data_IF_237317794832
#
_entry.id   IF_237317794832
#
_cell.length_a   1.000
_cell.length_b   1.000
_cell.length_c   1.000
_cell.angle_alpha   90.00
_cell.angle_beta   90.00
_cell.angle_gamma   90.00
#
_symmetry.space_group_name_H-M   'P 1'
#
loop_
_entity.id
_entity.type
_entity.pdbx_description
1 polymer ?
#
# COMPACT_ATOMS: atom_id res chain seq x y z
N UNK A 1 7.64 -18.71 1.85
CA UNK A 1 7.73 -18.32 3.52
C UNK A 1 6.42 -17.93 3.59
N UNK A 2 5.47 -17.28 3.36
CA UNK A 2 3.93 -17.24 3.19
C UNK A 2 2.51 -18.00 3.25
N UNK A 3 3.30 -19.46 3.15
CA UNK A 3 2.22 -20.83 2.53
C UNK A 3 1.35 -20.68 3.86
N UNK A 4 -0.14 -20.66 3.61
CA UNK A 4 -1.48 -20.41 4.33
C UNK A 4 -1.65 -19.36 5.00
N UNK A 5 -0.99 -18.36 4.74
CA UNK A 5 -1.40 -16.79 4.92
C UNK A 5 -2.68 -16.29 3.77
N UNK A 6 -3.06 -15.53 4.42
CA UNK A 6 -4.11 -14.53 3.66
C UNK A 6 -3.99 -13.06 3.73
N UNK A 7 -3.26 -12.90 2.45
CA UNK A 7 -2.98 -11.04 2.24
C UNK A 7 -4.12 -10.43 1.89
N UNK A 8 -4.22 -9.07 2.14
CA UNK A 8 -5.36 -8.23 1.41
C UNK A 8 -4.55 -7.07 0.82
N UNK A 9 -4.50 -6.52 -0.49
CA UNK A 9 -3.74 -5.58 -0.87
C UNK A 9 -4.32 -4.56 -1.94
N UNK A 10 -4.65 -3.32 -1.01
CA UNK A 10 -5.71 -2.44 -1.46
C UNK A 10 -5.11 -1.76 -2.68
N UNK A 11 -5.95 -1.80 -3.79
CA UNK A 11 -5.87 -1.17 -5.07
C UNK A 11 -4.92 -2.07 -5.66
N UNK A 12 -4.71 -3.23 -6.17
CA UNK A 12 -3.87 -4.26 -6.71
C UNK A 12 -3.91 -4.53 -8.03
N UNK A 13 -4.74 -3.34 -8.88
CA UNK A 13 -4.83 -3.88 -10.22
C UNK A 13 -3.59 -3.31 -10.99
N UNK A 14 -2.51 -2.75 -10.47
CA UNK A 14 -2.05 -2.26 -11.24
C UNK A 14 -0.57 -1.75 -10.80
N UNK A 15 0.48 -0.97 -10.90
CA UNK A 15 1.56 -0.85 -10.31
C UNK A 15 2.01 -1.56 -9.25
N UNK A 16 2.73 -0.72 -8.11
CA UNK A 16 3.51 -1.25 -7.08
C UNK A 16 2.30 -2.13 -6.15
N UNK A 17 1.23 -1.81 -5.92
CA UNK A 17 -0.05 -2.82 -5.66
C UNK A 17 -0.17 -4.53 -6.55
N UNK A 18 -0.06 -4.20 -7.87
CA UNK A 18 0.03 -4.98 -8.65
C UNK A 18 1.30 -6.08 -8.23
N UNK A 19 2.59 -5.94 -8.43
CA UNK A 19 3.81 -6.22 -7.82
C UNK A 19 3.94 -6.96 -6.48
N UNK A 20 3.40 -6.25 -5.25
CA UNK A 20 2.88 -6.21 -4.10
C UNK A 20 1.92 -7.95 -4.01
N UNK A 21 1.18 -8.19 -4.83
CA UNK A 21 0.10 -8.69 -5.02
C UNK A 21 0.88 -10.71 -5.44
N UNK A 22 1.43 -10.11 -6.93
CA UNK A 22 1.87 -10.98 -7.61
C UNK A 22 3.61 -11.23 -6.28
N UNK A 23 3.79 -10.55 -5.82
CA UNK A 23 5.10 -11.33 -4.94
C UNK A 23 5.13 -12.00 -3.93
N UNK A 24 3.98 -11.50 -3.15
CA UNK A 24 3.20 -12.32 -2.09
C UNK A 24 2.52 -13.80 -2.28
N UNK A 25 1.94 -13.93 -3.42
CA UNK A 25 1.05 -15.05 -3.92
C UNK A 25 2.52 -15.89 -4.04
N UNK A 26 3.62 -15.34 -4.68
CA UNK A 26 4.66 -16.41 -5.08
C UNK A 26 5.91 -16.97 -3.67
N UNK A 27 5.13 -16.16 -2.78
CA UNK A 27 5.73 -16.32 -1.14
C UNK A 27 4.64 -17.27 -1.04
N UNK A 28 3.45 -17.90 -1.39
CA UNK A 28 2.76 -18.67 -0.80
C UNK A 28 1.53 -18.34 -0.31
N UNK A 29 1.17 -16.82 -0.47
CA UNK A 29 -0.12 -16.63 0.07
C UNK A 29 -1.16 -16.53 -0.73
N UNK A 30 -2.05 -16.88 -0.34
CA UNK A 30 -3.48 -16.44 -0.60
C UNK A 30 -4.19 -14.93 -1.08
N UNK A 31 -4.05 -14.23 -1.92
CA UNK A 31 -3.83 -12.73 -2.24
C UNK A 31 -5.30 -12.56 -2.54
N UNK A 32 -6.41 -11.53 -1.88
CA UNK A 32 -7.24 -11.18 -1.97
C UNK A 32 -6.34 -9.35 -2.56
N UNK A 33 -7.35 -9.42 -3.99
CA UNK A 33 -7.03 -8.15 -5.28
C UNK A 33 -7.83 -7.67 -5.30
N UNK A 34 -7.51 -6.57 -3.90
CA UNK A 34 -8.55 -4.93 -4.53
C UNK A 34 -8.54 -4.22 -5.49
N UNK A 35 -9.77 -4.11 -5.96
CA UNK A 35 -9.95 -2.72 -6.98
C UNK A 35 -10.91 -2.07 -6.80
N UNK A 36 -10.91 -0.80 -7.27
CA UNK A 36 -12.26 0.46 -7.29
C UNK A 36 -13.35 -0.11 -8.35
N UNK A 37 -12.31 1.01 -9.60
CA UNK A 37 -12.86 0.98 -10.88
C UNK A 37 -12.55 -0.28 -12.21
N UNK A 38 -11.34 -0.89 -12.00
CA UNK A 38 -10.43 -1.66 -13.28
C UNK A 38 -10.68 -3.01 -12.50
N UNK A 39 -12.08 -3.56 -13.09
CA UNK A 39 -12.11 -5.55 -12.94
C UNK A 39 -11.12 -6.06 -13.36
N UNK A 40 -11.07 -5.75 -15.04
CA UNK A 40 -10.40 -6.39 -15.79
C UNK A 40 -9.23 -6.43 -15.52
N UNK A 41 -8.28 -5.19 -14.96
CA UNK A 41 -6.95 -5.53 -14.75
C UNK A 41 -6.22 -6.18 -13.98
N UNK A 42 -7.62 -5.48 -12.25
CA UNK A 42 -7.07 -6.82 -11.33
C UNK A 42 -7.22 -8.62 -11.91
N UNK A 43 -8.26 -8.36 -12.80
CA UNK A 43 -8.59 -10.17 -13.24
C UNK A 43 -6.92 -10.66 -14.30
N UNK A 44 -6.85 -9.64 -14.65
CA UNK A 44 -5.40 -10.10 -15.70
C UNK A 44 -4.46 -10.30 -14.15
N UNK A 45 -4.41 -9.57 -13.29
CA UNK A 45 -3.34 -9.92 -12.53
C UNK A 45 -3.57 -10.88 -12.06
N UNK A 46 -5.04 -11.61 -11.34
CA UNK A 46 -5.12 -12.82 -10.78
C UNK A 46 -4.43 -14.02 -11.73
N UNK A 47 -4.94 -13.77 -13.15
CA UNK A 47 -4.47 -14.58 -14.30
C UNK A 47 -2.93 -14.98 -14.11
N UNK A 48 -2.47 -14.33 -13.91
CA UNK A 48 -0.92 -13.55 -13.97
C UNK A 48 -0.79 -14.69 -12.97
N UNK A 49 -1.42 -14.56 -11.73
CA UNK A 49 -0.44 -15.29 -10.55
C UNK A 49 -0.79 -16.44 -10.45
N UNK A 50 -2.24 -16.85 -10.97
CA UNK A 50 -2.27 -18.41 -10.78
C UNK A 50 -1.48 -19.05 -12.19
N UNK A 51 -1.37 -18.27 -13.75
CA UNK A 51 -0.25 -19.16 -14.24
C UNK A 51 0.93 -19.17 -13.50
N UNK A 52 1.38 -18.77 -12.43
CA UNK A 52 2.81 -18.74 -11.86
C UNK A 52 2.41 -19.72 -10.14
N UNK A 53 1.80 -20.20 -10.49
CA UNK A 53 1.03 -21.20 -9.78
C UNK A 53 0.76 -20.82 -8.08
N UNK A 54 0.51 -19.70 -8.10
CA UNK A 54 0.00 -18.92 -6.72
C UNK A 54 -1.65 -18.94 -7.04
N UNK A 55 -2.25 -18.54 -6.07
CA UNK A 55 -3.88 -18.09 -5.93
C UNK A 55 -4.16 -16.92 -5.14
N UNK A 56 -5.74 -16.41 -5.60
CA UNK A 56 -6.15 -15.32 -4.66
C UNK A 56 -7.56 -15.26 -5.53
N UNK A 57 -8.17 -14.13 -5.30
CA UNK A 57 -9.57 -13.43 -5.85
C UNK A 57 -9.33 -11.83 -5.76
N UNK A 58 -9.93 -11.73 -6.83
CA UNK A 58 -10.66 -10.11 -6.94
C UNK A 58 -11.67 -9.72 -6.43
N UNK A 59 -11.34 -8.58 -5.32
CA UNK A 59 -12.60 -7.96 -4.80
C UNK A 59 -12.74 -6.50 -5.26
N UNK A 60 -14.17 -5.82 -5.59
CA UNK A 60 -14.12 -4.52 -5.34
C UNK A 60 -14.79 -4.46 -3.72
N UNK A 61 -13.74 -2.61 -3.71
CA UNK A 61 -14.09 -1.90 -2.75
C UNK A 61 -13.63 -0.90 -3.03
N UNK A 62 -14.27 0.32 -2.82
CA UNK A 62 -13.98 1.91 -3.03
C UNK A 62 -13.56 1.71 -1.07
N UNK A 63 -12.23 1.59 -0.80
CA UNK A 63 -11.83 1.97 0.66
C UNK A 63 -12.29 3.33 1.12
N UNK A 64 -12.30 4.50 1.10
CA UNK A 64 -12.70 5.30 1.08
C UNK A 64 -14.07 5.40 1.53
N UNK A 65 -14.97 5.07 1.10
CA UNK A 65 -16.40 4.44 1.71
C UNK A 65 -16.26 3.48 3.09
N UNK A 66 -16.42 3.90 4.47
CA UNK A 66 -16.62 3.14 5.89
C UNK A 66 -17.68 2.27 5.66
N UNK A 67 -18.25 2.16 5.55
CA UNK A 67 -19.33 0.83 5.32
C UNK A 67 -19.32 0.23 4.23
N UNK A 68 -18.65 0.25 2.68
CA UNK A 68 -18.32 -0.19 1.87
C UNK A 68 -17.17 -1.48 2.82
N UNK A 69 -16.36 -0.65 3.01
CA UNK A 69 -14.78 -1.40 3.33
C UNK A 69 -15.43 -2.31 4.98
N UNK A 70 -16.02 -2.04 5.59
CA UNK A 70 -16.70 -2.74 6.79
C UNK A 70 -17.09 -4.06 6.56
N UNK A 71 -18.02 -4.02 5.28
CA UNK A 71 -18.75 -5.16 4.88
C UNK A 71 -17.70 -5.81 3.74
N UNK A 72 -17.04 -5.53 3.07
CA UNK A 72 -15.90 -6.16 2.37
C UNK A 72 -14.61 -6.84 3.24
N UNK A 73 -14.73 -5.98 4.51
CA UNK A 73 -13.73 -6.59 5.35
C UNK A 73 -14.29 -7.87 6.05
N UNK A 74 -15.64 -8.18 6.32
CA UNK A 74 -16.28 -8.80 6.89
C UNK A 74 -16.91 -10.60 5.76
N UNK A 75 -16.96 -9.72 4.64
CA UNK A 75 -16.75 -10.75 3.26
C UNK A 75 -15.59 -11.62 3.44
N UNK A 76 -14.70 -10.91 3.24
CA UNK A 76 -12.85 -11.81 3.23
C UNK A 76 -13.41 -12.58 4.67
N UNK A 77 -13.55 -12.06 5.83
CA UNK A 77 -13.32 -12.75 7.09
C UNK A 77 -14.24 -14.24 6.54
N UNK A 78 -15.67 -14.07 6.00
CA UNK A 78 -16.58 -15.39 5.87
C UNK A 78 -15.79 -16.12 5.19
N UNK A 79 -15.69 -15.74 3.83
CA UNK A 79 -14.82 -16.41 2.76
C UNK A 79 -13.75 -17.22 3.21
N UNK A 80 -12.90 -16.72 4.27
CA UNK A 80 -11.33 -17.28 4.29
C UNK A 80 -11.12 -17.21 5.50
N UNK A 81 -11.37 -16.85 6.52
CA UNK A 81 -11.73 -17.05 7.95
C UNK A 81 -10.90 -16.35 8.35
N UNK A 82 -9.69 -15.81 7.90
CA UNK A 82 -8.84 -14.42 8.50
C UNK A 82 -8.22 -13.77 7.64
N UNK A 83 -7.76 -12.55 7.98
CA UNK A 83 -6.51 -11.99 7.56
C UNK A 83 -5.03 -11.83 8.20
N UNK A 84 -4.24 -12.30 7.65
CA UNK A 84 -2.79 -12.75 8.13
C UNK A 84 -2.13 -11.28 8.05
N UNK A 85 -2.22 -10.50 6.67
CA UNK A 85 -1.30 -9.49 5.99
C UNK A 85 -2.83 -8.39 4.83
N UNK A 86 -2.51 -7.44 5.78
CA UNK A 86 -2.57 -6.05 4.79
C UNK A 86 -1.77 -5.04 4.19
N UNK A 87 -2.12 -4.75 3.01
CA UNK A 87 -1.26 -3.95 2.32
C UNK A 87 -1.94 -2.32 1.83
N UNK A 88 -2.07 -1.34 2.89
CA UNK A 88 -2.86 -0.21 2.45
C UNK A 88 -2.51 0.45 1.13
N UNK A 89 -1.92 -0.15 -0.44
CA UNK A 89 -1.60 0.72 -1.04
C UNK A 89 -2.16 1.09 -1.73
N UNK A 90 -3.62 1.44 -2.03
CA UNK A 90 -5.02 1.93 -2.99
C UNK A 90 -4.54 3.43 -2.22
N UNK A 91 -4.34 4.69 -3.40
CA UNK A 91 -3.77 5.93 -3.45
C UNK A 91 -3.72 6.16 -4.94
N UNK A 92 -4.50 8.12 -4.54
CA UNK A 92 -4.46 8.10 -6.18
C UNK A 92 -3.49 10.27 -5.59
N UNK A 93 -3.14 10.65 -6.67
CA UNK A 93 -2.57 11.61 -6.82
C UNK A 93 -3.83 13.03 -7.51
N UNK A 94 -3.62 14.38 -7.07
CA UNK A 94 -4.34 15.63 -7.46
C UNK A 94 -3.28 16.63 -7.57
N UNK A 95 -2.28 16.82 -8.62
CA UNK A 95 -1.06 17.49 -8.32
C UNK A 95 -2.12 19.37 -8.91
N UNK A 96 -1.30 19.97 -7.85
CA UNK A 96 -2.29 21.52 -8.50
C UNK A 96 -1.03 22.29 -7.16
N UNK A 97 -0.86 23.29 -7.24
CA UNK A 97 0.12 24.20 -6.46
C UNK A 97 -0.87 24.99 -5.11
N UNK A 98 -0.45 24.99 -4.23
CA UNK A 98 -1.27 25.08 -3.04
C UNK A 98 -1.91 26.16 -3.12
N UNK A 99 -2.06 27.88 -3.91
CA UNK A 99 -2.80 28.71 -4.35
C UNK A 99 -3.75 28.18 -4.75
N UNK A 100 -3.88 27.39 -5.87
CA UNK A 100 -5.06 26.60 -7.03
C UNK A 100 -5.39 25.61 -6.53
N UNK A 101 -5.15 24.65 -5.34
CA UNK A 101 -5.61 23.58 -4.98
C UNK A 101 -6.93 23.84 -4.56
N UNK A 102 -8.31 23.04 -5.40
CA UNK A 102 -9.11 23.56 -5.05
C UNK A 102 -9.56 22.04 -3.81
N UNK A 103 -10.65 22.50 -2.83
CA UNK A 103 -11.05 21.72 -1.68
C UNK A 103 -11.53 20.18 -2.01
N UNK A 104 -12.36 20.41 -3.00
CA UNK A 104 -12.31 18.82 -3.94
C UNK A 104 -11.32 18.17 -4.02
N UNK A 105 -10.21 18.35 -4.78
CA UNK A 105 -8.79 17.82 -5.60
C UNK A 105 -8.10 17.62 -3.95
N UNK A 106 -8.37 18.54 -2.80
CA UNK A 106 -7.80 18.31 -1.51
C UNK A 106 -8.44 16.73 -1.06
N UNK A 107 -10.02 16.75 -0.31
CA UNK A 107 -10.48 16.00 -0.20
C UNK A 107 -10.08 14.60 -0.55
N UNK A 108 -10.66 14.52 -1.99
CA UNK A 108 -10.32 12.95 -2.79
C UNK A 108 -9.40 12.47 -2.46
N UNK A 109 -8.05 13.60 -2.12
CA UNK A 109 -6.56 12.50 -1.80
C UNK A 109 -6.85 12.27 -0.24
N UNK A 110 -7.37 12.82 0.66
CA UNK A 110 -7.24 12.62 2.09
C UNK A 110 -8.19 11.61 2.24
N UNK A 111 -9.34 11.76 1.44
CA UNK A 111 -10.29 10.49 1.60
C UNK A 111 -9.66 9.14 0.60
N UNK A 112 -9.36 9.54 0.15
CA UNK A 112 -8.54 7.59 -0.64
C UNK A 112 -7.36 7.25 0.02
N UNK A 113 -6.37 8.20 0.41
CA UNK A 113 -5.24 7.92 0.59
C UNK A 113 -4.96 7.47 2.66
N UNK A 114 -5.58 8.25 2.72
CA UNK A 114 -5.39 8.80 4.50
C UNK A 114 -6.80 7.72 4.85
N UNK A 115 -8.35 8.07 4.56
CA UNK A 115 -9.54 8.22 5.51
C UNK A 115 -8.99 6.91 4.72
N UNK A 116 -9.21 5.92 3.73
CA UNK A 116 -9.06 4.30 3.30
C UNK A 116 -7.94 3.71 3.73
N UNK A 117 -6.84 4.08 4.28
CA UNK A 117 -5.99 3.57 4.82
C UNK A 117 -6.42 3.08 6.48
N UNK A 118 -6.90 4.35 6.75
CA UNK A 118 -7.78 4.41 8.27
C UNK A 118 -8.56 2.79 8.32
N UNK A 119 -9.27 3.11 7.15
CA UNK A 119 -10.69 2.51 7.11
C UNK A 119 -10.13 0.98 7.39
N UNK A 120 -9.49 0.60 6.74
CA UNK A 120 -8.56 -0.71 6.08
C UNK A 120 -8.25 -1.72 7.38
N UNK A 121 -7.48 -0.28 8.49
CA UNK A 121 -6.43 -0.87 9.62
C UNK A 121 -7.51 -1.23 10.67
N UNK A 122 -8.92 -0.28 10.87
CA UNK A 122 -9.75 -0.29 11.54
C UNK A 122 -10.58 -1.83 11.63
N UNK A 123 -10.64 -2.29 10.56
CA UNK A 123 -11.61 -3.17 10.32
C UNK A 123 -11.23 -4.48 10.25
N UNK A 124 -9.50 -4.45 9.99
CA UNK A 124 -8.65 -5.86 9.87
C UNK A 124 -8.17 -5.77 11.07
N UNK A 125 -8.00 -4.88 11.93
CA UNK A 125 -6.98 -4.87 13.37
C UNK A 125 -8.27 -6.00 14.47
N UNK A 126 -9.28 -5.70 14.38
CA UNK A 126 -10.51 -6.69 15.58
C UNK A 126 -10.19 -7.89 15.26
N UNK A 127 -10.12 -8.24 14.12
CA UNK A 127 -10.28 -10.18 13.67
C UNK A 127 -8.61 -10.61 13.68
N UNK A 128 -7.58 -9.14 13.62
CA UNK A 128 -5.92 -10.00 13.70
C UNK A 128 -6.01 -9.68 15.51
N UNK A 129 -6.85 -9.08 16.01
CA UNK A 129 -6.33 -9.23 17.65
C UNK A 129 -7.22 -10.12 18.29
N UNK A 130 -8.30 -10.86 17.37
CA UNK A 130 -8.44 -12.30 18.13
C UNK A 130 -7.65 -13.46 17.48
N UNK A 131 -7.10 -13.08 16.43
CA UNK A 131 -5.82 -14.18 15.81
C UNK A 131 -4.95 -14.53 16.65
N UNK A 132 -4.09 -13.18 17.75
CA UNK A 132 -3.13 -12.47 18.02
C UNK A 132 -1.84 -12.89 17.16
N UNK A 133 -2.02 -12.27 16.07
CA UNK A 133 -1.29 -12.02 15.30
C UNK A 133 -1.37 -11.29 13.49
N UNK A 134 -0.66 -10.73 12.96
CA UNK A 134 -1.09 -10.07 11.88
C UNK A 134 0.27 -8.97 11.55
N UNK A 135 0.26 -8.63 10.24
CA UNK A 135 0.66 -7.84 9.58
C UNK A 135 0.17 -6.62 9.17
N UNK A 136 0.42 -5.41 8.87
CA UNK A 136 -0.07 -4.29 8.59
C UNK A 136 0.81 -3.83 7.74
N UNK A 137 0.89 -3.32 6.22
CA UNK A 137 1.73 -2.41 5.69
C UNK A 137 1.25 -1.35 5.12
N UNK A 138 1.75 -0.09 5.16
CA UNK A 138 0.94 1.01 4.75
C UNK A 138 1.88 1.54 3.67
N UNK A 139 1.43 2.03 2.34
CA UNK A 139 2.28 2.74 1.85
C UNK A 139 2.40 4.27 2.05
N UNK A 140 3.38 4.79 2.19
CA UNK A 140 3.45 6.01 2.45
C UNK A 140 4.22 6.75 1.40
N UNK A 141 4.90 7.53 1.91
CA UNK A 141 6.16 8.34 0.64
C UNK A 141 7.18 9.15 0.82
N UNK A 142 8.43 8.99 0.25
CA UNK A 142 9.32 9.82 0.67
C UNK A 142 8.78 11.58 0.51
N UNK A 143 7.56 11.83 -0.62
CA UNK A 143 6.60 13.20 -0.27
C UNK A 143 6.15 13.22 0.73
N UNK A 144 5.52 12.44 1.68
CA UNK A 144 4.96 12.42 3.22
C UNK A 144 5.91 12.51 4.28
N UNK A 145 7.29 11.98 3.94
CA UNK A 145 8.53 12.75 4.45
C UNK A 145 8.87 14.41 4.54
N UNK A 146 9.34 14.62 3.22
CA UNK A 146 10.05 16.23 2.96
C UNK A 146 8.96 17.12 2.07
N UNK A 147 8.31 16.41 1.59
CA UNK A 147 6.83 17.71 1.01
C UNK A 147 7.74 17.30 -0.42
N UNK A 148 6.60 17.97 -1.09
CA UNK A 148 6.79 18.27 -2.71
C UNK A 148 6.01 19.41 -3.40
N UNK A 149 6.60 20.35 -4.02
CA UNK A 149 5.80 21.40 -4.43
C UNK A 149 4.73 20.76 -5.45
N UNK A 150 3.27 21.62 -5.16
CA UNK A 150 2.22 21.22 -5.85
C UNK A 150 1.47 19.51 -5.75
N UNK A 151 2.22 18.88 -4.60
CA UNK A 151 1.44 18.29 -4.09
C UNK A 151 0.89 18.48 -2.28
N UNK A 152 0.31 19.20 -2.05
CA UNK A 152 -0.09 19.21 -0.70
C UNK A 152 -0.86 18.79 -0.49
N UNK A 153 -1.64 18.22 -1.09
CA UNK A 153 -3.16 17.18 -0.59
C UNK A 153 -2.19 15.93 -0.40
N UNK A 154 -1.54 15.75 -1.07
CA UNK A 154 -0.69 14.11 -1.07
C UNK A 154 0.38 14.22 -0.16
N UNK A 155 1.38 14.94 -0.10
CA UNK A 155 2.16 15.30 0.89
C UNK A 155 1.89 15.00 2.48
N UNK A 156 0.16 16.01 2.81
CA UNK A 156 -0.26 15.51 3.95
C UNK A 156 -0.98 14.51 4.07
N UNK A 157 -1.60 13.49 2.98
CA UNK A 157 -1.84 12.41 3.16
C UNK A 157 -0.98 11.71 3.44
N UNK A 158 0.23 11.33 3.01
CA UNK A 158 1.06 10.47 3.18
C UNK A 158 1.89 10.42 4.45
N UNK A 159 2.14 12.04 5.29
CA UNK A 159 2.13 12.22 6.39
C UNK A 159 1.68 11.63 7.46
N UNK A 160 0.10 11.55 7.30
CA UNK A 160 -0.71 10.86 7.76
C UNK A 160 -1.08 9.83 7.97
N UNK A 161 -0.12 8.98 7.03
CA UNK A 161 -0.24 7.64 7.15
C UNK A 161 0.59 7.04 7.91
N UNK A 162 1.65 7.89 8.12
CA UNK A 162 3.37 7.80 8.93
C UNK A 162 2.75 7.77 10.25
N UNK A 163 1.68 8.84 10.86
CA UNK A 163 1.59 9.01 12.24
C UNK A 163 0.18 7.81 12.31
N UNK A 164 -0.68 7.20 11.90
CA UNK A 164 -1.28 6.31 11.80
C UNK A 164 -0.70 4.78 11.83
N UNK A 165 0.31 4.44 10.76
CA UNK A 165 1.25 3.21 10.98
C UNK A 165 1.90 3.66 12.75
N UNK A 166 2.29 4.85 13.17
CA UNK A 166 3.02 4.92 14.23
C UNK A 166 2.11 4.57 15.86
N UNK A 167 0.77 4.74 15.32
CA UNK A 167 -0.32 5.29 16.75
C UNK A 167 -0.60 3.19 16.73
N UNK A 168 -1.31 2.74 15.27
CA UNK A 168 -1.77 1.42 15.23
C UNK A 168 -0.60 0.45 15.72
N UNK A 169 0.54 0.65 15.39
CA UNK A 169 1.84 -0.27 15.93
C UNK A 169 1.91 -0.13 17.33
N UNK A 170 1.75 1.11 18.28
CA UNK A 170 1.75 1.32 19.51
C UNK A 170 0.23 0.18 20.28
N UNK A 171 -1.05 0.48 19.67
CA UNK A 171 -1.93 -0.01 19.86
C UNK A 171 -2.15 -1.40 19.64
N UNK A 172 -1.39 -1.90 18.43
CA UNK A 172 -1.52 -3.67 17.81
C UNK A 172 -0.83 -4.25 18.75
N UNK A 173 0.74 -3.67 18.85
CA UNK A 173 2.09 -4.87 19.27
C UNK A 173 1.19 -5.79 20.80
N UNK A 174 1.08 -5.28 21.39
CA UNK A 174 0.40 -6.33 22.62
C UNK A 174 -0.03 -7.33 22.18
N UNK A 175 -0.72 -7.35 20.99
CA UNK A 175 -1.62 -8.37 20.54
C UNK A 175 -0.82 -8.97 19.27
N UNK A 176 0.63 -8.94 19.27
CA UNK A 176 1.65 -9.82 18.61
C UNK A 176 1.07 -9.22 16.41
N UNK A 177 0.46 -7.95 16.65
CA UNK A 177 0.67 -7.04 15.34
C UNK A 177 1.49 -6.35 15.08
N UNK A 178 2.33 -6.79 13.79
CA UNK A 178 3.06 -5.56 13.64
C UNK A 178 2.64 -4.49 12.53
N UNK A 179 3.10 -3.24 12.49
CA UNK A 179 2.65 -2.37 11.66
C UNK A 179 3.48 -1.47 11.07
N UNK A 180 3.80 -1.33 9.80
CA UNK A 180 5.30 -0.95 9.20
C UNK A 180 4.58 0.34 8.11
N UNK A 181 5.34 1.04 7.45
CA UNK A 181 5.04 1.51 6.47
C UNK A 181 6.39 1.68 5.56
N UNK A 182 5.98 1.21 4.18
CA UNK A 182 7.41 1.68 3.05
C UNK A 182 7.30 2.90 2.49
N UNK A 183 8.02 3.66 2.48
CA UNK A 183 8.31 5.19 2.06
C UNK A 183 8.79 4.85 0.74
N UNK A 184 8.14 4.62 -0.71
CA UNK A 184 8.59 4.65 -2.19
C UNK A 184 9.27 5.92 -2.69
N UNK A 185 10.41 6.12 -3.32
CA UNK A 185 10.85 7.51 -4.11
C UNK A 185 9.91 7.53 -5.26
N UNK A 186 10.31 7.54 -6.49
CA UNK A 186 10.34 7.53 -7.86
C UNK A 186 10.17 6.03 -8.15
N UNK A 187 9.37 5.23 -8.53
CA UNK A 187 9.21 4.26 -9.01
C UNK A 187 8.56 4.01 -10.08
N UNK A 188 8.82 3.24 -11.23
CA UNK A 188 8.75 2.94 -12.72
C UNK A 188 7.23 2.29 -12.63
N UNK A 189 6.24 3.12 -12.88
CA UNK A 189 4.69 2.91 -12.94
C UNK A 189 3.70 3.92 -13.75
N UNK A 190 2.74 3.56 -14.47
CA UNK A 190 1.91 4.32 -15.39
C UNK A 190 2.07 5.93 -14.74
N UNK A 191 2.17 6.13 -13.34
CA UNK A 191 2.43 7.34 -12.93
C UNK A 191 3.99 8.14 -13.20
N UNK A 192 4.71 7.24 -13.15
CA UNK A 192 5.91 7.97 -13.70
C UNK A 192 5.93 8.17 -15.27
N UNK A 193 5.53 6.79 -15.82
CA UNK A 193 5.34 6.84 -17.58
C UNK A 193 5.29 8.44 -17.95
N UNK A 194 4.10 8.54 -17.91
CA UNK A 194 3.45 9.90 -18.26
C UNK A 194 4.39 11.07 -18.11
N UNK A 195 5.65 11.16 -17.10
CA UNK A 195 6.30 12.14 -16.98
C UNK A 195 6.84 12.89 -18.20
N UNK A 196 7.47 14.02 -18.84
CA UNK A 196 8.21 14.09 -19.67
C UNK A 196 10.03 13.92 -19.37
N UNK A 197 10.78 13.75 -20.56
CA UNK A 197 11.67 13.03 -20.19
C UNK A 197 13.08 14.45 -19.23
N UNK A 198 12.58 15.56 -19.34
CA UNK A 198 13.36 16.61 -18.75
C UNK A 198 12.44 16.36 -16.90
N UNK A 199 11.49 16.29 -16.55
CA UNK A 199 11.15 15.88 -15.43
C UNK A 199 11.82 14.58 -15.13
N UNK A 200 12.15 13.55 -15.64
CA UNK A 200 12.63 11.93 -15.23
C UNK A 200 13.57 12.38 -15.34
N UNK A 201 14.91 12.82 -16.20
CA UNK A 201 16.07 13.79 -15.90
C UNK A 201 16.32 14.09 -14.27
N UNK A 202 15.37 15.51 -14.31
CA UNK A 202 15.74 16.36 -12.92
C UNK A 202 15.02 15.29 -11.86
N UNK A 203 14.34 14.83 -12.07
CA UNK A 203 14.13 13.46 -11.18
C UNK A 203 15.05 12.55 -10.96
N UNK A 204 15.77 11.84 -11.59
CA UNK A 204 16.94 11.10 -11.63
C UNK A 204 18.20 11.72 -11.04
N UNK A 205 18.30 13.45 -10.91
CA UNK A 205 19.54 13.87 -10.69
C UNK A 205 19.36 13.96 -8.66
N UNK A 206 18.54 13.66 -8.33
CA UNK A 206 17.86 13.88 -6.94
C UNK A 206 18.01 12.36 -6.31
N UNK A 207 18.13 11.34 -7.18
CA UNK A 207 18.03 9.95 -6.40
C UNK A 207 19.66 9.39 -6.43
N UNK A 208 20.49 9.28 -5.55
CA UNK A 208 21.89 8.92 -4.75
C UNK A 208 22.20 7.60 -5.96
N UNK A 209 21.69 7.00 -5.69
CA UNK A 209 21.72 5.49 -7.22
C UNK A 209 20.97 6.05 -8.77
N UNK A 210 20.80 6.85 -9.05
CA UNK A 210 21.01 7.07 -10.25
C UNK A 210 19.79 6.93 -11.30
N UNK A 211 18.83 5.94 -10.58
CA UNK A 211 17.68 5.29 -11.78
C UNK A 211 16.40 5.95 -10.64
N UNK A 212 15.02 5.50 -11.42
CA UNK A 212 14.02 4.50 -10.81
C UNK A 212 14.25 3.61 -9.98
N UNK A 213 13.22 3.38 -8.89
CA UNK A 213 12.97 1.90 -8.67
C UNK A 213 12.08 1.07 -9.53
N UNK A 214 11.93 0.10 -9.23
CA UNK A 214 10.77 -0.70 -9.87
C UNK A 214 10.29 -1.06 -8.82
N UNK A 215 8.59 -1.55 -9.75
CA UNK A 215 7.46 -2.35 -8.22
C UNK A 215 7.88 -3.06 -7.66
N UNK A 216 8.82 -4.05 -8.10
CA UNK A 216 9.76 -5.18 -7.51
C UNK A 216 10.45 -4.58 -6.40
N UNK A 217 10.90 -3.87 -6.30
CA UNK A 217 11.72 -3.64 -5.36
C UNK A 217 10.97 -3.12 -3.86
N UNK A 218 10.04 -2.78 -4.56
CA UNK A 218 9.22 -2.01 -3.08
C UNK A 218 8.08 -3.56 -2.87
N UNK A 219 7.99 -4.63 -3.58
CA UNK A 219 7.56 -5.77 -3.69
C UNK A 219 7.76 -6.22 -2.85
N UNK A 220 9.48 -6.53 -3.28
CA UNK A 220 10.93 -7.81 -2.45
C UNK A 220 10.75 -6.82 -0.62
N UNK A 221 10.66 -5.90 -0.29
CA UNK A 221 10.29 -5.12 1.24
C UNK A 221 9.37 -5.55 1.95
N UNK A 222 8.01 -5.79 0.84
CA UNK A 222 6.77 -5.90 1.58
C UNK A 222 6.61 -7.26 2.13
N UNK A 223 7.05 -8.36 1.33
CA UNK A 223 7.26 -9.64 1.27
C UNK A 223 8.56 -10.13 2.67
N UNK A 224 9.60 -8.94 2.78
CA UNK A 224 10.11 -9.04 3.47
C UNK A 224 9.70 -8.87 5.20
N UNK A 225 9.08 -7.29 4.80
CA UNK A 225 8.30 -7.10 6.29
C UNK A 225 6.83 -7.92 6.55
N UNK A 226 6.37 -8.83 5.71
CA UNK A 226 5.12 -9.77 5.87
C UNK A 226 5.99 -10.91 6.60
N UNK A 227 6.99 -11.40 6.32
CA UNK A 227 7.62 -12.64 6.81
C UNK A 227 8.40 -12.59 8.17
N UNK A 228 8.43 -13.88 8.81
CA UNK A 228 8.91 -13.87 10.29
C UNK A 228 10.39 -13.09 9.78
N UNK A 229 11.29 -12.84 9.18
CA UNK A 229 12.31 -12.78 8.96
C UNK A 229 12.38 -10.84 9.66
N UNK A 230 10.67 -10.30 9.71
CA UNK A 230 10.88 -9.04 10.16
C UNK A 230 9.97 -9.32 11.76
N UNK A 231 9.72 -10.08 12.03
CA UNK A 231 9.28 -10.21 13.46
C UNK A 231 9.77 -9.34 14.28
N UNK A 232 10.55 -8.69 15.08
CA UNK A 232 10.73 -7.73 15.43
C UNK A 232 10.70 -6.14 15.16
N UNK A 233 10.30 -6.30 13.91
CA UNK A 233 10.42 -4.60 13.50
C UNK A 233 8.87 -4.01 13.10
N UNK A 234 8.19 -2.93 14.05
CA UNK A 234 7.11 -2.49 14.11
C UNK A 234 7.34 -1.14 14.45
N UNK A 235 6.33 -0.29 13.79
CA UNK A 235 6.09 1.50 13.52
C UNK A 235 7.37 2.06 12.81
N UNK A 236 8.38 1.25 12.02
CA UNK A 236 9.16 1.51 11.10
C UNK A 236 8.49 2.74 10.07
N UNK A 237 8.99 3.15 9.65
CA UNK A 237 9.01 3.57 8.12
C UNK A 237 10.19 3.33 7.21
N UNK A 238 10.55 2.76 6.36
CA UNK A 238 11.31 2.09 5.84
C UNK A 238 11.58 3.01 4.22
N UNK A 239 12.21 3.68 4.04
CA UNK A 239 12.53 4.25 2.31
C UNK A 239 12.59 3.41 1.81
N UNK A 240 12.42 3.20 0.37
CA UNK A 240 12.29 1.94 -0.57
C UNK A 240 12.79 3.52 -2.06
N UNK A 241 13.73 4.31 -2.29
CA UNK A 241 13.93 5.64 -2.77
C UNK A 241 15.44 5.62 -3.52
N UNK A 242 16.03 4.87 -3.53
CA UNK A 242 17.32 5.31 -4.09
C UNK A 242 18.23 6.15 -2.77
N UNK A 243 17.77 6.24 -1.80
CA UNK A 243 18.82 7.35 -1.18
C UNK A 243 17.95 9.09 -1.36
N UNK A 244 16.95 9.21 -1.41
CA UNK A 244 16.59 9.98 -2.13
C UNK A 244 16.26 11.22 -0.73
N UNK A 245 15.40 10.31 0.19
CA UNK A 245 15.50 11.24 1.48
C UNK A 245 16.17 10.71 2.40
N UNK A 246 17.42 10.92 2.37
CA UNK A 246 18.88 11.34 3.88
C UNK A 246 18.97 12.37 3.69
#
# INVERSE_FOLDING_TARGET
>A
MLSGKTAVVTGASRGIGRAIAEKLAAEGAFVVINYNGSKEAAETVLAGIRAAGGDGCVMQCNVSDFAACEAWMKEILALYGKIDILVNNAGITKDGLLMGMSEEAFDRVIETNLKGTFNCIRFAARPMIRQKSGCIINMASVVGVAGNAGQANYAASKAGVIGLTKTAARELASRGIRVNAIAPGFIETDMTEVLSDKVKEASVSQIPLGHFGKPEDVANLAAFLASEAAAYITGQVIHCDGGMAI
#
